data_IF_932777524837
#
_entry.id   IF_932777524837
#
_cell.length_a   1.000
_cell.length_b   1.000
_cell.length_c   1.000
_cell.angle_alpha   90.00
_cell.angle_beta   90.00
_cell.angle_gamma   90.00
#
_symmetry.space_group_name_H-M   'P 1'
#
loop_
_entity.id
_entity.type
_entity.pdbx_description
1 polymer ?
#
# COMPACT_ATOMS: atom_id res chain seq x y z
N UNK A 1 -37.30 55.69 34.39
CA UNK A 1 -35.90 54.63 35.04
C UNK A 1 -35.33 54.51 33.53
N UNK A 2 -34.32 54.86 33.44
CA UNK A 2 -33.89 55.34 32.18
C UNK A 2 -32.35 54.67 31.41
N UNK A 3 -32.36 55.40 30.36
CA UNK A 3 -31.05 55.53 30.44
C UNK A 3 -29.71 54.77 29.78
N UNK A 4 -28.56 54.96 28.88
CA UNK A 4 -28.19 56.15 28.41
C UNK A 4 -26.97 55.17 27.53
N UNK A 5 -27.13 55.67 26.29
CA UNK A 5 -26.16 56.27 25.60
C UNK A 5 -23.98 55.42 25.26
N UNK A 6 -24.34 55.18 24.06
CA UNK A 6 -22.42 56.17 23.62
C UNK A 6 -21.81 55.71 23.45
N UNK A 7 -20.51 55.66 22.90
CA UNK A 7 -19.79 56.18 21.77
C UNK A 7 -18.60 55.76 21.01
N UNK A 8 -18.29 55.30 20.38
CA UNK A 8 -17.39 55.89 19.78
C UNK A 8 -15.78 56.46 20.13
N UNK A 9 -15.02 55.78 19.87
CA UNK A 9 -13.52 56.18 18.89
C UNK A 9 -12.63 55.92 18.71
N UNK A 10 -12.54 55.85 17.32
CA UNK A 10 -11.58 56.46 16.08
C UNK A 10 -9.67 56.69 16.24
N UNK A 11 -9.30 56.17 15.51
CA UNK A 11 -8.07 56.47 15.21
C UNK A 11 -7.62 55.77 13.94
N UNK A 12 -7.84 55.82 12.63
CA UNK A 12 -7.76 57.09 11.56
C UNK A 12 -6.23 57.20 11.37
N UNK A 13 -5.00 56.33 9.71
CA UNK A 13 -4.09 56.69 9.01
C UNK A 13 -4.01 55.60 8.38
N UNK A 14 -4.26 56.11 6.77
CA UNK A 14 -3.95 56.97 5.91
C UNK A 14 -1.86 56.05 5.52
N UNK A 15 -2.12 55.27 4.42
CA UNK A 15 -1.26 55.89 3.32
C UNK A 15 -0.70 55.13 2.26
N UNK A 16 -0.07 54.64 1.35
CA UNK A 16 -0.25 55.23 -0.08
C UNK A 16 -0.64 54.38 -0.76
N UNK A 17 -0.74 54.79 -1.90
CA UNK A 17 -1.20 54.37 -3.36
C UNK A 17 0.23 54.08 -4.19
N UNK A 18 0.20 53.06 -4.80
CA UNK A 18 1.03 52.57 -6.43
C UNK A 18 1.66 54.00 -7.14
N UNK A 19 2.54 53.67 -7.97
CA UNK A 19 2.40 53.76 -9.12
C UNK A 19 3.19 52.50 -10.19
N UNK A 20 2.38 51.94 -11.21
CA UNK A 20 2.39 51.85 -12.59
C UNK A 20 3.98 52.31 -13.41
N UNK A 21 5.06 51.82 -14.30
CA UNK A 21 4.77 52.17 -15.50
C UNK A 21 5.68 51.04 -15.95
N UNK A 22 4.47 51.13 -16.92
CA UNK A 22 5.03 51.77 -18.69
C UNK A 22 6.27 51.08 -19.32
N UNK A 23 6.51 51.12 -20.43
CA UNK A 23 5.87 50.63 -21.55
C UNK A 23 6.35 49.72 -22.48
N UNK A 24 6.13 48.71 -23.92
CA UNK A 24 6.29 49.10 -24.92
C UNK A 24 5.92 48.27 -25.62
N UNK A 25 5.15 48.34 -26.81
CA UNK A 25 4.28 47.97 -27.89
C UNK A 25 5.52 46.39 -28.74
N UNK A 26 4.89 46.08 -29.56
CA UNK A 26 4.47 46.02 -31.03
C UNK A 26 4.03 44.95 -31.61
N UNK A 27 3.24 45.02 -32.14
CA UNK A 27 2.44 43.39 -33.05
C UNK A 27 3.25 43.13 -34.33
N UNK A 28 3.40 42.11 -34.53
CA UNK A 28 3.78 41.74 -36.06
C UNK A 28 3.96 39.93 -36.15
N UNK A 29 3.46 39.33 -36.95
CA UNK A 29 3.33 38.41 -38.13
C UNK A 29 4.19 37.03 -37.21
N UNK A 30 2.45 36.17 -37.97
CA UNK A 30 2.95 34.57 -38.69
C UNK A 30 4.46 33.95 -38.94
N UNK A 31 5.17 32.54 -38.74
CA UNK A 31 5.20 31.58 -39.53
C UNK A 31 6.25 30.63 -39.31
N UNK A 32 5.55 29.55 -39.32
CA UNK A 32 6.40 28.30 -38.97
C UNK A 32 7.86 27.96 -38.99
N UNK A 33 8.37 27.81 -37.97
CA UNK A 33 9.82 26.22 -38.27
C UNK A 33 9.75 26.05 -36.95
N UNK A 34 10.08 24.68 -37.46
CA UNK A 34 10.48 23.35 -35.88
C UNK A 34 11.81 23.29 -35.97
N UNK A 35 12.44 23.39 -34.62
CA UNK A 35 13.71 23.00 -33.98
C UNK A 35 13.73 22.80 -32.80
N UNK A 36 14.55 21.16 -32.75
CA UNK A 36 14.44 20.53 -31.34
C UNK A 36 15.05 21.51 -30.22
N UNK A 37 14.59 21.54 -29.02
CA UNK A 37 14.89 21.86 -27.61
C UNK A 37 15.07 20.54 -26.90
N UNK A 38 16.17 19.81 -26.67
CA UNK A 38 16.57 19.29 -25.30
C UNK A 38 15.89 19.00 -24.38
N UNK A 39 14.99 18.90 -23.69
CA UNK A 39 14.53 18.56 -22.58
C UNK A 39 15.89 17.54 -21.26
N UNK A 40 16.58 18.36 -20.81
CA UNK A 40 17.20 17.83 -19.68
C UNK A 40 16.07 17.41 -18.59
N UNK A 41 16.37 16.33 -19.16
CA UNK A 41 15.78 15.95 -17.65
C UNK A 41 16.68 15.57 -16.26
N UNK A 42 16.21 16.39 -15.25
CA UNK A 42 16.78 16.61 -14.11
C UNK A 42 16.10 15.20 -13.58
N UNK A 43 17.17 14.77 -12.05
CA UNK A 43 17.18 13.36 -11.69
C UNK A 43 15.45 13.59 -11.05
N UNK A 44 14.68 12.62 -11.56
CA UNK A 44 13.65 12.27 -10.99
C UNK A 44 13.87 11.59 -9.13
N UNK A 45 14.00 12.75 -8.09
CA UNK A 45 13.98 13.07 -6.99
C UNK A 45 12.76 11.51 -6.56
N UNK A 46 12.51 10.36 -6.64
CA UNK A 46 11.67 9.78 -6.28
C UNK A 46 11.43 9.81 -4.73
N UNK A 47 10.80 9.96 -4.53
CA UNK A 47 10.32 10.38 -3.15
C UNK A 47 9.96 9.11 -2.18
N UNK A 48 10.81 8.66 -0.96
CA UNK A 48 10.43 7.66 -0.72
C UNK A 48 9.07 7.33 0.05
N UNK A 49 8.35 6.17 -0.87
CA UNK A 49 6.59 6.25 0.06
C UNK A 49 7.03 6.57 1.27
N UNK A 50 6.04 7.40 1.71
CA UNK A 50 5.90 7.37 3.17
C UNK A 50 5.08 6.91 3.94
N UNK A 51 5.57 5.46 4.16
CA UNK A 51 4.39 4.31 4.14
C UNK A 51 3.67 4.24 5.97
N UNK A 52 3.85 5.37 6.96
CA UNK A 52 4.23 6.04 8.12
C UNK A 52 2.56 5.30 8.54
N UNK A 53 2.19 5.32 9.91
CA UNK A 53 0.76 5.49 10.00
C UNK A 53 0.02 6.39 9.62
N UNK A 54 0.53 7.69 9.91
CA UNK A 54 -0.16 8.82 8.70
C UNK A 54 -0.81 8.78 7.67
N UNK A 55 -0.22 7.87 6.74
CA UNK A 55 -0.91 7.54 5.34
C UNK A 55 -2.45 6.73 5.82
N UNK A 56 -2.46 5.78 6.56
CA UNK A 56 -3.46 5.18 7.23
C UNK A 56 -4.97 5.71 6.59
N UNK A 57 -5.32 6.90 7.42
CA UNK A 57 -6.57 7.65 6.67
C UNK A 57 -7.05 8.26 5.36
N UNK A 58 -5.34 8.33 4.38
CA UNK A 58 -5.57 8.84 3.24
C UNK A 58 -5.59 7.54 2.60
N UNK A 59 -4.96 6.19 2.95
CA UNK A 59 -5.10 5.01 2.09
C UNK A 59 -6.92 4.52 2.20
N UNK A 60 -7.25 4.47 3.22
CA UNK A 60 -8.20 3.93 3.87
C UNK A 60 -9.31 5.13 3.04
N UNK A 61 -9.31 6.14 2.73
CA UNK A 61 -10.21 7.37 2.27
C UNK A 61 -9.92 6.89 0.09
N UNK A 62 -9.37 6.87 0.16
CA UNK A 62 -8.83 6.10 -1.60
C UNK A 62 -8.96 4.58 -1.41
N UNK A 63 -9.25 4.21 -0.85
CA UNK A 63 -9.20 2.74 -1.16
C UNK A 63 -11.08 2.82 -0.64
N UNK A 64 -11.85 3.14 0.41
CA UNK A 64 -13.24 3.23 0.10
C UNK A 64 -13.65 3.79 -0.73
N UNK A 65 -13.08 5.16 -1.45
CA UNK A 65 -13.62 5.57 -3.07
C UNK A 65 -13.56 4.44 -4.02
N UNK A 66 -12.40 3.49 -4.36
CA UNK A 66 -11.98 2.76 -4.99
C UNK A 66 -12.95 1.87 -5.12
N UNK A 67 -13.23 1.15 -3.50
CA UNK A 67 -14.67 0.12 -3.74
C UNK A 67 -15.67 0.73 -3.82
N UNK A 68 -16.31 1.77 -3.60
CA UNK A 68 -17.18 2.41 -4.30
C UNK A 68 -17.77 2.58 -5.69
N UNK A 69 -16.50 2.92 -6.22
CA UNK A 69 -16.58 3.25 -7.60
C UNK A 69 -16.88 1.68 -8.05
N UNK A 70 -16.38 0.43 -7.71
CA UNK A 70 -16.15 -0.67 -8.19
C UNK A 70 -17.57 -0.92 -8.05
N UNK A 71 -18.18 -0.87 -6.83
CA UNK A 71 -20.07 -1.01 -6.44
C UNK A 71 -21.00 -0.36 -7.42
N UNK A 72 -20.46 0.83 -7.80
CA UNK A 72 -21.42 1.23 -8.19
C UNK A 72 -20.97 1.55 -10.43
N UNK A 73 -19.95 0.44 -10.12
CA UNK A 73 -19.73 0.29 -11.57
C UNK A 73 -19.36 1.51 -12.30
N UNK A 74 -18.94 2.57 -11.87
CA UNK A 74 -18.34 3.82 -12.16
C UNK A 74 -16.59 3.54 -12.73
N UNK A 75 -16.12 3.06 -13.81
CA UNK A 75 -14.85 2.78 -15.05
C UNK A 75 -14.03 3.74 -14.67
N UNK A 76 -14.91 5.21 -14.86
CA UNK A 76 -13.80 6.61 -15.38
C UNK A 76 -13.52 6.99 -13.53
N UNK A 77 -14.61 6.84 -12.40
CA UNK A 77 -14.32 6.99 -11.02
C UNK A 77 -13.22 5.77 -10.58
N UNK A 78 -12.83 4.64 -11.17
CA UNK A 78 -11.79 3.73 -11.17
C UNK A 78 -11.10 3.81 -11.67
N UNK A 79 -10.44 4.23 -12.50
CA UNK A 79 -9.70 5.02 -13.35
C UNK A 79 -9.06 6.38 -12.86
N UNK A 80 -9.63 7.04 -12.59
CA UNK A 80 -9.14 8.46 -11.92
C UNK A 80 -8.42 8.36 -10.80
N UNK A 81 -8.29 6.73 -9.88
CA UNK A 81 -7.81 6.77 -8.62
C UNK A 81 -6.64 6.11 -8.92
N UNK A 82 -6.05 5.67 -10.46
CA UNK A 82 -5.03 5.12 -10.40
C UNK A 82 -3.80 6.18 -10.90
N UNK A 83 -2.68 5.31 -10.09
CA UNK A 83 -1.53 6.68 -10.97
C UNK A 83 -1.13 5.93 -12.21
N UNK A 84 -0.11 7.15 -12.61
CA UNK A 84 0.30 6.77 -14.18
C UNK A 84 0.86 5.72 -14.04
N UNK A 85 2.01 5.24 -13.59
CA UNK A 85 3.23 4.30 -13.18
C UNK A 85 2.48 3.40 -12.37
N UNK A 86 0.97 2.67 -12.26
CA UNK A 86 0.27 1.82 -11.47
C UNK A 86 0.98 0.75 -12.23
N UNK A 87 1.17 -0.19 -11.34
CA UNK A 87 1.69 -1.97 -11.52
C UNK A 87 0.19 -2.58 -11.13
N UNK A 88 -0.22 -3.35 -11.92
CA UNK A 88 -1.59 -4.09 -11.25
C UNK A 88 -1.35 -5.63 -11.63
N UNK A 89 -0.58 -6.06 -10.49
CA UNK A 89 -0.11 -7.51 -10.52
C UNK A 89 -1.97 -8.58 -10.40
N UNK A 90 -2.21 -9.29 -11.62
CA UNK A 90 -3.22 -10.29 -11.66
C UNK A 90 -2.54 -11.89 -11.49
N UNK A 91 -2.28 -12.31 -10.62
CA UNK A 91 -1.87 -13.82 -10.13
C UNK A 91 -2.79 -15.02 -11.10
N UNK A 92 -3.97 -14.47 -11.09
CA UNK A 92 -4.69 -15.57 -11.60
C UNK A 92 -4.50 -15.84 -12.81
N UNK A 93 -4.47 -14.99 -13.81
CA UNK A 93 -3.91 -14.71 -15.04
C UNK A 93 -2.40 -14.79 -15.41
N UNK A 94 -1.67 -14.52 -14.54
CA UNK A 94 -0.25 -14.40 -14.19
C UNK A 94 -0.01 -13.24 -15.00
N UNK A 95 -0.23 -12.11 -14.92
CA UNK A 95 -0.11 -11.13 -15.60
C UNK A 95 0.51 -9.64 -14.63
N UNK A 96 0.89 -8.67 -15.28
CA UNK A 96 1.32 -7.16 -14.90
C UNK A 96 0.72 -6.26 -15.85
N UNK A 97 -0.27 -5.60 -15.56
CA UNK A 97 -0.77 -4.10 -16.33
C UNK A 97 -0.19 -2.98 -15.75
N UNK A 98 -0.09 -2.14 -17.15
CA UNK A 98 0.36 -0.51 -16.70
C UNK A 98 -1.42 0.13 -16.93
N UNK A 99 -0.98 0.94 -16.68
CA UNK A 99 -2.30 2.32 -16.59
C UNK A 99 -2.73 2.48 -17.99
N UNK A 100 -2.12 2.06 -19.13
CA UNK A 100 -2.53 2.33 -20.90
C UNK A 100 -3.46 0.94 -20.57
N UNK A 101 -3.43 -0.32 -20.06
CA UNK A 101 -4.41 -1.29 -20.48
C UNK A 101 -5.56 -1.02 -19.34
N UNK A 102 -5.01 -0.92 -17.94
CA UNK A 102 -6.43 -1.23 -16.93
C UNK A 102 -7.45 -0.53 -17.77
N UNK A 103 -8.15 0.06 -18.42
CA UNK A 103 -9.06 0.81 -18.84
C UNK A 103 -10.27 -0.59 -19.51
N UNK A 104 -9.46 -0.88 -20.09
CA UNK A 104 -10.04 -2.26 -20.82
C UNK A 104 -10.15 -3.48 -20.23
N UNK A 105 -9.39 -3.49 -19.40
CA UNK A 105 -9.13 -4.63 -18.06
C UNK A 105 -10.63 -4.36 -17.06
N UNK A 106 -10.67 -2.98 -16.46
CA UNK A 106 -11.44 -3.00 -15.37
C UNK A 106 -12.69 -3.25 -16.49
N UNK A 107 -13.30 -2.48 -17.48
CA UNK A 107 -14.50 -2.70 -18.31
C UNK A 107 -14.62 -4.08 -18.47
N UNK A 108 -13.32 -4.99 -18.52
CA UNK A 108 -14.06 -5.73 -18.91
C UNK A 108 -14.26 -6.81 -17.57
N UNK A 109 -13.32 -6.56 -16.81
CA UNK A 109 -13.95 -7.24 -14.99
C UNK A 109 -15.01 -6.90 -14.03
N UNK A 110 -15.63 -5.54 -14.83
CA UNK A 110 -17.07 -5.21 -14.12
C UNK A 110 -17.90 -6.38 -14.14
N UNK A 111 -18.79 -6.32 -13.18
CA UNK A 111 -20.30 -6.65 -13.75
C UNK A 111 -20.76 -5.87 -14.42
N UNK A 112 -21.48 -6.47 -15.79
CA UNK A 112 -22.16 -5.55 -17.07
C UNK A 112 -23.39 -6.80 -17.36
N UNK A 113 -23.59 -7.92 -17.20
CA UNK A 113 -24.97 -8.66 -17.42
C UNK A 113 -25.48 -9.01 -16.04
N UNK A 114 -26.91 -9.47 -16.72
CA UNK A 114 -27.85 -10.25 -15.77
C UNK A 114 -27.24 -11.52 -15.28
N UNK A 115 -27.07 -10.86 -13.84
CA UNK A 115 -26.46 -11.98 -12.97
C UNK A 115 -25.21 -12.54 -12.34
N UNK A 116 -24.62 -10.57 -12.96
CA UNK A 116 -23.44 -10.88 -12.75
C UNK A 116 -22.99 -9.94 -11.87
N UNK A 117 -22.61 -10.26 -10.24
CA UNK A 117 -22.32 -9.44 -9.39
C UNK A 117 -20.94 -9.76 -8.73
N UNK A 118 -20.83 -8.58 -7.93
CA UNK A 118 -19.61 -8.06 -7.00
C UNK A 118 -19.92 -7.70 -5.21
N UNK A 119 -19.51 -8.97 -4.70
CA UNK A 119 -20.50 -8.76 -2.96
C UNK A 119 -19.29 -8.80 -2.47
N UNK A 120 -18.48 -6.95 -1.69
CA UNK A 120 -17.51 -7.16 -1.49
C UNK A 120 -17.81 -7.93 0.41
N UNK A 121 -16.59 -8.77 0.70
CA UNK A 121 -17.03 -8.99 2.06
C UNK A 121 -16.35 -7.67 3.45
N UNK A 122 -16.56 -8.68 4.15
CA UNK A 122 -16.78 -7.40 5.43
C UNK A 122 -14.83 -6.40 5.33
N UNK A 123 -15.51 -5.30 6.40
CA UNK A 123 -14.48 -4.33 6.70
C UNK A 123 -13.46 -4.42 5.62
N UNK A 124 -13.11 -2.97 4.90
CA UNK A 124 -11.79 -3.03 4.57
C UNK A 124 -10.34 -2.12 5.52
N UNK A 125 -9.51 -3.51 5.72
CA UNK A 125 -8.01 -3.11 6.68
C UNK A 125 -7.12 -2.50 6.08
N UNK A 126 -6.99 -1.41 6.58
CA UNK A 126 -5.73 -1.03 6.55
C UNK A 126 -4.55 -0.74 6.91
N UNK A 127 -3.04 -0.98 6.45
CA UNK A 127 -2.34 -0.88 7.41
C UNK A 127 -1.21 0.30 6.34
N UNK A 128 -0.67 1.49 7.11
CA UNK A 128 -0.33 2.77 6.64
C UNK A 128 -0.65 2.59 5.03
N UNK A 129 0.47 2.84 4.07
CA UNK A 129 0.17 3.01 2.64
C UNK A 129 -0.63 1.69 1.90
N UNK A 130 -1.21 0.51 2.40
CA UNK A 130 -2.00 -0.33 1.82
C UNK A 130 -2.91 -1.12 2.48
N UNK A 131 -3.73 -1.57 1.72
CA UNK A 131 -5.52 -1.67 2.21
C UNK A 131 -5.44 -2.79 1.89
N UNK A 132 -6.32 -3.67 2.36
CA UNK A 132 -7.11 -5.45 1.89
C UNK A 132 -8.52 -5.12 2.24
N UNK A 133 -8.70 -5.74 0.45
CA UNK A 133 -10.31 -5.71 0.42
C UNK A 133 -10.45 -7.33 -0.05
N UNK A 134 -11.58 -7.68 0.11
CA UNK A 134 -12.03 -8.98 -0.10
C UNK A 134 -13.71 -9.01 -0.96
N UNK A 135 -13.69 -9.62 -2.02
CA UNK A 135 -14.99 -9.60 -2.35
C UNK A 135 -14.96 -11.14 -3.40
N UNK A 136 -16.51 -11.52 -3.50
CA UNK A 136 -16.87 -12.19 -4.45
C UNK A 136 -17.35 -11.38 -5.69
N UNK A 137 -16.82 -12.02 -7.34
CA UNK A 137 -17.28 -11.54 -8.32
C UNK A 137 -18.08 -12.56 -9.33
N UNK A 138 -19.24 -12.55 -9.49
CA UNK A 138 -20.03 -13.40 -9.97
C UNK A 138 -20.03 -12.96 -11.85
N UNK A 139 -18.89 -13.99 -12.34
CA UNK A 139 -19.27 -12.98 -14.01
C UNK A 139 -19.74 -14.56 -15.18
N UNK A 140 -19.78 -14.47 -16.00
CA UNK A 140 -20.51 -14.85 -17.07
C UNK A 140 -19.17 -16.00 -17.77
N UNK A 141 -19.56 -17.46 -17.81
CA UNK A 141 -18.53 -18.01 -18.00
C UNK A 141 -18.69 -19.39 -19.10
N UNK A 142 -17.80 -19.86 -20.15
CA UNK A 142 -18.19 -20.52 -21.06
C UNK A 142 -19.33 -21.26 -21.05
N UNK A 143 -19.55 -21.95 -19.75
CA UNK A 143 -20.78 -23.19 -19.00
C UNK A 143 -22.00 -22.46 -18.45
N UNK A 144 -22.28 -20.83 -18.33
CA UNK A 144 -23.05 -20.14 -17.11
C UNK A 144 -21.88 -19.25 -15.88
N UNK A 145 -22.65 -18.78 -15.25
CA UNK A 145 -22.10 -18.15 -14.19
C UNK A 145 -20.91 -18.78 -13.49
N UNK A 146 -19.98 -18.22 -12.96
CA UNK A 146 -18.60 -18.72 -11.99
C UNK A 146 -18.36 -17.37 -11.11
N UNK A 147 -18.01 -18.07 -10.17
CA UNK A 147 -17.66 -17.44 -9.07
C UNK A 147 -16.23 -17.16 -8.81
N UNK A 148 -15.69 -16.12 -8.22
CA UNK A 148 -14.43 -16.00 -7.88
C UNK A 148 -14.52 -15.31 -6.82
N UNK A 149 -13.61 -15.72 -5.58
CA UNK A 149 -13.03 -15.47 -4.53
C UNK A 149 -11.96 -14.66 -4.56
N UNK A 150 -11.76 -13.12 -4.78
CA UNK A 150 -10.50 -12.13 -4.68
C UNK A 150 -10.43 -11.69 -3.41
N UNK A 151 -9.18 -11.50 -3.55
CA UNK A 151 -8.55 -10.81 -2.11
C UNK A 151 -7.46 -9.59 -3.08
N UNK A 152 -7.33 -8.09 -2.39
CA UNK A 152 -6.60 -7.34 -3.22
C UNK A 152 -5.61 -6.76 -2.02
N UNK A 153 -4.22 -6.81 -2.39
CA UNK A 153 -3.63 -5.89 -1.52
C UNK A 153 -3.40 -4.22 -2.66
N UNK A 154 -3.91 -3.09 -2.10
CA UNK A 154 -3.95 -2.13 -2.22
C UNK A 154 -3.20 -1.16 -1.96
N UNK A 155 -1.70 -0.75 -2.55
CA UNK A 155 -0.91 0.17 -1.99
C UNK A 155 -1.09 1.74 -2.57
N UNK A 156 -1.37 2.88 -2.11
CA UNK A 156 -1.49 3.69 -2.17
C UNK A 156 -0.43 5.09 -2.10
N UNK A 157 -0.40 5.74 -3.02
CA UNK A 157 0.87 6.83 -2.90
C UNK A 157 0.42 8.12 -3.57
N UNK A 158 0.83 9.20 -3.10
CA UNK A 158 0.53 10.38 -3.31
C UNK A 158 -1.28 10.31 -3.44
N UNK A 159 -1.77 9.71 -2.39
CA UNK A 159 -3.07 9.46 -2.86
C UNK A 159 -4.32 8.81 -4.12
N UNK A 160 -3.15 8.36 -4.94
CA UNK A 160 -3.53 7.45 -6.14
C UNK A 160 -2.95 5.97 -5.62
N UNK A 161 -3.58 5.21 -6.43
CA UNK A 161 -3.17 3.29 -6.28
C UNK A 161 -2.04 3.63 -7.26
N UNK A 162 -1.05 2.86 -6.72
CA UNK A 162 0.38 2.78 -7.70
C UNK A 162 0.18 1.39 -8.02
N UNK A 163 -0.27 0.51 -6.70
CA UNK A 163 -0.05 -0.98 -7.24
C UNK A 163 -1.19 -1.82 -6.30
N UNK A 164 -1.36 -2.38 -7.49
CA UNK A 164 -2.70 -3.61 -6.64
C UNK A 164 -2.04 -5.17 -6.77
N UNK A 165 -2.36 -5.71 -6.07
CA UNK A 165 -1.69 -7.25 -5.68
C UNK A 165 -3.14 -8.34 -5.96
N UNK A 166 -3.80 -8.65 -6.72
CA UNK A 166 -4.99 -9.48 -6.52
C UNK A 166 -4.90 -10.55 -6.95
N UNK A 167 -5.51 -11.68 -5.83
CA UNK A 167 -5.55 -12.69 -6.31
C UNK A 167 -6.55 -13.42 -6.23
N UNK A 168 -7.13 -14.18 -7.02
CA UNK A 168 -8.55 -14.60 -7.42
C UNK A 168 -8.63 -16.28 -7.40
N UNK A 169 -9.78 -16.58 -6.69
CA UNK A 169 -9.69 -18.08 -7.19
C UNK A 169 -11.10 -18.51 -7.19
N UNK A 170 -11.33 -19.40 -8.56
CA UNK A 170 -11.83 -19.97 -9.00
C UNK A 170 -13.07 -20.72 -7.98
N UNK A 171 -14.45 -20.52 -7.94
CA UNK A 171 -16.03 -20.73 -7.25
C UNK A 171 -16.37 -21.36 -8.03
N UNK A 172 -16.11 -23.07 -8.39
CA UNK A 172 -17.28 -23.86 -8.70
C UNK A 172 -18.14 -23.84 -8.42
N UNK A 173 -19.06 -23.24 -8.34
CA UNK A 173 -20.64 -23.78 -7.69
C UNK A 173 -21.34 -25.07 -8.64
N UNK A 174 -21.81 -25.99 -7.66
CA UNK A 174 -22.02 -27.38 -7.85
C UNK A 174 -23.73 -27.08 -8.37
N UNK A 175 -23.29 -27.54 -9.69
CA UNK A 175 -24.95 -27.42 -10.63
C UNK A 175 -25.41 -28.84 -10.37
N UNK A 176 -26.58 -27.97 -9.60
CA UNK A 176 -27.99 -28.98 -8.69
C UNK A 176 -27.79 -29.08 -7.39
N UNK A 177 -28.49 -27.96 -6.52
CA UNK A 177 -29.56 -28.28 -5.61
C UNK A 177 -28.99 -28.68 -4.11
N UNK A 178 -28.75 -28.33 -3.26
CA UNK A 178 -29.67 -28.30 -1.87
C UNK A 178 -29.13 -27.31 -1.34
N UNK A 179 -29.87 -26.54 -0.26
CA UNK A 179 -29.85 -25.46 0.82
C UNK A 179 -29.53 -25.62 2.36
N UNK A 180 -28.46 -24.57 2.23
CA UNK A 180 -27.79 -24.46 3.57
C UNK A 180 -26.24 -24.84 3.36
N UNK A 181 -25.30 -23.44 3.95
CA UNK A 181 -24.00 -24.16 3.91
C UNK A 181 -23.31 -22.43 3.68
N UNK A 182 -23.01 -21.62 4.39
CA UNK A 182 -22.37 -20.72 4.41
C UNK A 182 -20.97 -20.91 3.59
N UNK A 183 -20.36 -20.27 2.92
CA UNK A 183 -18.92 -20.09 1.93
C UNK A 183 -18.25 -20.56 2.61
N UNK A 184 -17.60 -22.23 2.08
CA UNK A 184 -16.28 -22.81 2.86
C UNK A 184 -14.85 -21.39 2.84
N UNK A 185 -14.43 -21.39 3.72
CA UNK A 185 -13.38 -20.36 4.24
C UNK A 185 -12.51 -20.73 2.92
N UNK A 186 -11.88 -19.69 2.75
CA UNK A 186 -10.52 -19.58 1.72
C UNK A 186 -9.43 -20.67 2.03
N UNK A 187 -9.23 -20.96 3.20
CA UNK A 187 -8.16 -21.95 3.56
C UNK A 187 -8.37 -23.43 3.19
N UNK A 188 -9.85 -23.77 2.55
CA UNK A 188 -10.21 -25.48 1.72
C UNK A 188 -9.59 -25.13 0.69
N UNK A 189 -9.54 -23.72 0.41
CA UNK A 189 -9.14 -24.10 -1.46
C UNK A 189 -7.54 -23.81 -1.90
N UNK A 190 -6.61 -23.65 -0.94
CA UNK A 190 -5.50 -23.82 -0.72
C UNK A 190 -4.76 -25.07 -0.32
N UNK A 191 -6.36 -25.95 -0.01
CA UNK A 191 -5.96 -27.05 0.63
C UNK A 191 -5.11 -27.25 1.68
N UNK A 192 -5.36 -26.11 2.93
CA UNK A 192 -4.78 -26.00 3.97
C UNK A 192 -5.99 -25.77 4.98
N UNK A 193 -5.56 -26.96 5.95
CA UNK A 193 -7.13 -27.15 7.37
C UNK A 193 -6.42 -25.88 8.45
N UNK A 194 -6.99 -25.13 9.18
CA UNK A 194 -6.46 -24.28 10.16
C UNK A 194 -5.17 -25.31 10.89
N UNK A 195 -4.79 -26.63 11.21
CA UNK A 195 -4.13 -27.11 11.52
C UNK A 195 -2.25 -26.73 10.48
N UNK A 196 -3.09 -27.05 9.49
CA UNK A 196 -1.35 -26.66 7.95
C UNK A 196 -1.14 -25.75 8.31
N UNK A 197 -2.62 -24.40 8.08
CA UNK A 197 -1.77 -23.28 8.44
C UNK A 197 -0.82 -22.80 9.75
N UNK A 198 -1.42 -23.39 10.97
CA UNK A 198 -0.71 -23.63 12.37
C UNK A 198 0.57 -24.00 12.02
N UNK A 199 1.11 -24.88 11.04
CA UNK A 199 2.04 -25.87 10.90
C UNK A 199 3.20 -24.69 9.78
N UNK A 200 2.39 -24.32 9.16
CA UNK A 200 3.13 -23.28 7.58
C UNK A 200 3.65 -21.89 8.61
N UNK A 201 2.60 -21.37 9.59
CA UNK A 201 3.02 -20.34 10.63
C UNK A 201 4.45 -20.61 10.85
N UNK A 202 4.71 -21.92 12.01
CA UNK A 202 5.20 -22.79 12.48
C UNK A 202 6.79 -22.53 11.53
N UNK A 203 7.18 -23.02 10.25
CA UNK A 203 7.46 -23.92 9.66
C UNK A 203 8.47 -22.08 9.22
N UNK A 204 7.28 -21.18 8.83
CA UNK A 204 7.81 -19.94 8.06
C UNK A 204 8.58 -19.25 9.45
N UNK A 205 8.05 -18.86 10.34
CA UNK A 205 8.75 -18.88 11.70
C UNK A 205 10.34 -18.97 12.30
N UNK A 206 10.08 -21.24 11.66
CA UNK A 206 11.14 -21.60 12.45
C UNK A 206 12.40 -21.23 10.73
N UNK A 207 12.37 -21.05 9.70
CA UNK A 207 13.07 -20.61 8.62
C UNK A 207 13.61 -19.00 8.93
N UNK A 208 12.33 -18.55 9.58
CA UNK A 208 13.31 -16.83 9.71
C UNK A 208 14.09 -17.06 10.88
N UNK A 209 14.37 -17.48 12.01
CA UNK A 209 15.01 -17.86 12.50
C UNK A 209 16.20 -18.54 12.65
N UNK A 210 15.94 -19.17 12.32
CA UNK A 210 17.15 -20.35 11.78
C UNK A 210 18.16 -19.60 10.62
N UNK A 211 17.85 -19.61 9.27
CA UNK A 211 18.51 -19.06 7.84
C UNK A 211 18.38 -17.47 8.10
N UNK A 212 17.77 -16.59 9.08
CA UNK A 212 17.89 -15.15 9.07
C UNK A 212 17.99 -14.63 7.79
N UNK A 213 16.96 -15.08 7.11
CA UNK A 213 16.58 -14.75 5.42
C UNK A 213 16.56 -12.98 5.48
N UNK A 214 16.05 -12.64 6.20
CA UNK A 214 15.60 -11.05 6.32
C UNK A 214 16.84 -9.89 6.37
N UNK A 215 18.38 -10.53 6.63
CA UNK A 215 19.26 -9.90 6.06
C UNK A 215 19.68 -9.76 4.96
N UNK A 216 19.20 -10.33 4.18
CA UNK A 216 19.40 -10.29 2.77
C UNK A 216 18.32 -8.76 2.28
N UNK A 217 18.99 -8.05 1.66
CA UNK A 217 18.64 -6.68 1.40
C UNK A 217 17.77 -6.80 0.14
N UNK A 218 17.40 -7.98 -0.41
CA UNK A 218 17.00 -8.48 -1.87
C UNK A 218 15.76 -9.26 -1.43
N UNK A 219 15.75 -9.76 -0.38
CA UNK A 219 14.80 -10.68 0.08
C UNK A 219 13.76 -9.94 -0.38
N UNK A 220 12.97 -11.00 -0.88
CA UNK A 220 11.52 -10.67 -1.90
C UNK A 220 10.19 -12.36 -1.23
N UNK A 221 9.05 -12.34 -1.53
CA UNK A 221 8.13 -13.41 -1.24
C UNK A 221 8.66 -14.48 -1.87
N UNK A 222 9.06 -14.42 -3.16
CA UNK A 222 9.22 -15.83 -4.08
C UNK A 222 10.13 -16.50 -3.44
N UNK A 223 11.05 -15.64 -2.94
CA UNK A 223 12.73 -16.51 -2.57
C UNK A 223 12.03 -17.06 -1.09
N UNK A 224 10.79 -16.53 -0.52
CA UNK A 224 10.89 -17.38 0.80
C UNK A 224 9.78 -18.47 0.76
N UNK A 225 8.88 -18.24 -0.87
CA UNK A 225 8.02 -19.72 -1.12
C UNK A 225 8.94 -20.46 -1.16
N UNK A 226 9.88 -20.45 -2.54
CA UNK A 226 10.59 -21.54 -2.54
C UNK A 226 11.73 -22.09 -1.73
N UNK A 227 12.82 -21.50 -1.08
CA UNK A 227 12.85 -22.08 0.59
C UNK A 227 12.15 -22.74 1.24
N UNK A 228 10.73 -22.36 1.81
CA UNK A 228 10.10 -22.72 2.45
C UNK A 228 9.33 -24.11 2.01
N UNK A 229 9.62 -24.13 0.75
CA UNK A 229 8.49 -25.30 -0.19
C UNK A 229 7.10 -25.23 -0.13
N UNK A 230 6.95 -23.83 -0.24
CA UNK A 230 5.37 -23.65 0.00
C UNK A 230 5.02 -22.71 -1.45
N UNK A 231 4.21 -22.43 -1.68
CA UNK A 231 3.73 -21.82 -2.68
C UNK A 231 3.33 -19.94 -2.23
N UNK A 232 4.39 -19.24 -3.31
CA UNK A 232 4.03 -17.93 -3.12
C UNK A 232 2.43 -17.34 -2.41
N UNK A 233 1.19 -17.94 -2.89
CA UNK A 233 0.20 -17.96 -2.61
C UNK A 233 -0.11 -18.27 -1.22
N UNK A 234 0.62 -19.29 -0.55
CA UNK A 234 0.30 -19.56 0.33
C UNK A 234 1.17 -18.74 1.58
N UNK A 235 2.20 -18.47 1.48
CA UNK A 235 2.79 -17.71 2.13
C UNK A 235 2.19 -16.16 2.45
N UNK A 236 1.23 -15.90 1.27
CA UNK A 236 0.75 -14.33 1.24
C UNK A 236 -0.38 -14.38 1.71
N UNK A 237 -0.88 -15.57 1.80
CA UNK A 237 -2.39 -15.93 2.62
C UNK A 237 -2.02 -16.11 4.44
N UNK A 238 -1.16 -16.93 4.66
CA UNK A 238 -0.69 -16.75 5.81
C UNK A 238 -0.15 -15.65 6.62
N UNK A 239 0.55 -14.78 5.59
CA UNK A 239 1.17 -13.28 6.20
C UNK A 239 0.00 -12.19 6.26
N UNK A 240 -0.77 -12.03 5.04
CA UNK A 240 -1.92 -11.06 5.03
C UNK A 240 -3.06 -11.56 5.79
N UNK A 241 -3.46 -13.07 5.86
CA UNK A 241 -5.16 -13.57 5.86
C UNK A 241 -4.90 -14.00 7.48
N UNK A 242 -3.76 -14.94 7.98
CA UNK A 242 -4.04 -15.34 9.41
C UNK A 242 -2.93 -14.51 10.09
N UNK A 243 -1.56 -13.65 9.85
CA UNK A 243 -1.24 -13.06 10.38
C UNK A 243 -1.27 -11.40 10.72
N UNK A 244 -2.37 -11.30 9.62
CA UNK A 244 -2.96 -10.01 9.20
C UNK A 244 -1.53 -8.27 8.80
N UNK A 245 -0.34 -9.61 8.43
CA UNK A 245 0.61 -8.19 7.62
C UNK A 245 1.19 -8.47 6.98
N UNK A 246 1.64 -7.57 6.31
CA UNK A 246 2.16 -7.77 4.45
C UNK A 246 3.58 -8.36 5.11
N UNK A 247 4.17 -8.75 3.90
CA UNK A 247 5.59 -9.46 3.68
C UNK A 247 6.55 -8.38 3.96
N UNK A 248 6.57 -7.44 3.78
CA UNK A 248 7.60 -6.27 4.11
C UNK A 248 7.77 -5.75 5.31
N UNK A 249 6.62 -5.81 6.21
CA UNK A 249 6.47 -5.36 7.46
C UNK A 249 6.86 -6.59 8.47
N UNK A 250 6.38 -7.73 8.10
CA UNK A 250 7.05 -9.25 8.55
C UNK A 250 8.44 -9.41 8.76
N UNK A 251 9.08 -8.98 7.21
CA UNK A 251 10.76 -9.07 6.98
C UNK A 251 11.05 -7.21 8.26
N UNK A 252 10.82 -6.51 8.06
CA UNK A 252 11.21 -5.43 8.60
C UNK A 252 10.85 -5.52 9.52
N UNK A 253 10.49 -5.99 10.54
CA UNK A 253 10.32 -6.48 11.63
C UNK A 253 11.56 -7.21 12.43
N UNK A 254 11.42 -8.25 11.50
CA UNK A 254 12.33 -8.95 12.00
C UNK A 254 13.43 -8.39 12.01
N UNK A 255 14.19 -7.65 10.81
CA UNK A 255 14.89 -6.55 10.63
C UNK A 255 15.73 -6.02 12.05
N UNK A 256 14.32 -4.72 12.34
CA UNK A 256 14.73 -4.22 13.64
C UNK A 256 15.12 -4.96 14.95
N UNK A 257 14.05 -6.03 15.32
CA UNK A 257 14.20 -6.68 16.13
C UNK A 257 16.22 -7.37 16.08
N UNK A 258 16.12 -7.77 14.73
CA UNK A 258 17.70 -7.87 15.39
C UNK A 258 18.68 -7.13 15.45
N UNK A 259 18.52 -5.71 14.92
CA UNK A 259 19.13 -4.80 15.49
C UNK A 259 18.87 -4.49 16.55
N UNK A 260 18.01 -4.18 17.17
CA UNK A 260 17.26 -4.30 18.36
C UNK A 260 18.46 -4.95 19.50
N UNK A 261 18.56 -6.07 19.18
CA UNK A 261 19.02 -7.31 19.69
C UNK A 261 20.62 -7.08 19.73
N UNK A 262 21.55 -6.54 18.91
CA UNK A 262 22.58 -6.21 18.81
C UNK A 262 22.94 -4.72 19.43
N UNK A 263 22.43 -4.01 19.63
CA UNK A 263 22.23 -2.82 20.52
C UNK A 263 21.81 -2.78 22.12
N UNK A 264 21.35 -3.89 22.34
CA UNK A 264 21.46 -3.75 23.89
C UNK A 264 22.47 -4.77 24.40
N UNK A 265 23.16 -5.79 23.30
CA UNK A 265 24.24 -6.51 23.32
C UNK A 265 25.94 -5.43 23.32
N UNK A 266 25.49 -4.54 22.81
CA UNK A 266 27.03 -4.13 22.07
C UNK A 266 26.90 -2.55 22.69
N UNK A 267 27.57 -1.44 23.55
CA UNK A 267 27.71 -0.85 23.58
C UNK A 267 27.99 -0.04 22.02
N UNK A 268 28.00 0.09 20.65
CA UNK A 268 28.50 0.02 19.69
C UNK A 268 28.89 1.50 18.91
N UNK A 269 29.99 1.11 18.84
CA UNK A 269 30.81 2.27 18.04
C UNK A 269 30.22 2.77 16.75
N UNK A 270 29.65 1.94 16.20
CA UNK A 270 29.19 1.95 14.50
C UNK A 270 27.81 3.20 14.47
N UNK A 271 27.97 3.85 13.67
CA UNK A 271 26.60 4.84 13.22
C UNK A 271 25.40 3.58 13.18
N UNK A 272 24.14 4.22 13.54
CA UNK A 272 23.01 3.57 13.81
C UNK A 272 22.52 3.37 12.15
N UNK A 273 23.27 4.04 11.37
CA UNK A 273 22.67 3.89 9.89
C UNK A 273 23.30 2.38 9.50
N UNK A 274 24.46 2.31 9.57
CA UNK A 274 25.41 1.34 9.16
C UNK A 274 24.95 0.05 9.73
N UNK A 275 24.85 -0.18 11.39
CA UNK A 275 23.81 -1.29 11.83
C UNK A 275 22.39 -1.70 10.78
N UNK A 276 21.99 -0.36 10.70
CA UNK A 276 20.24 -0.55 9.64
C UNK A 276 20.88 -1.79 8.40
N UNK A 277 21.49 -1.15 7.49
CA UNK A 277 22.15 -1.61 6.15
C UNK A 277 22.76 -3.20 6.43
N UNK A 278 23.40 -3.65 7.73
CA UNK A 278 23.69 -4.59 8.48
C UNK A 278 23.06 -5.52 8.48
N UNK A 279 21.58 -5.21 9.05
CA UNK A 279 20.02 -5.68 9.35
C UNK A 279 19.78 -5.75 8.00
N UNK A 280 19.88 -5.76 6.89
CA UNK A 280 19.12 -5.75 5.44
C UNK A 280 18.18 -4.73 5.36
N UNK A 281 18.00 -3.36 5.84
CA UNK A 281 17.32 -2.64 5.21
C UNK A 281 18.12 -1.94 4.18
N UNK A 282 17.12 -2.23 2.82
CA UNK A 282 17.41 -1.62 1.65
C UNK A 282 17.38 0.11 1.79
N UNK A 283 17.06 0.69 2.52
CA UNK A 283 16.64 2.58 2.40
C UNK A 283 16.67 2.41 3.94
N UNK A 284 17.42 3.61 4.57
CA UNK A 284 17.22 4.26 5.98
C UNK A 284 15.63 4.69 5.86
N UNK A 285 15.35 5.23 5.19
CA UNK A 285 13.87 5.79 4.89
C UNK A 285 12.86 5.09 5.73
N UNK A 286 12.71 3.65 4.91
CA UNK A 286 12.01 1.99 5.35
C UNK A 286 12.49 1.74 6.90
N UNK A 287 14.09 2.02 7.45
CA UNK A 287 14.25 1.96 8.68
C UNK A 287 13.83 2.69 9.64
N UNK A 288 13.82 4.20 9.71
CA UNK A 288 13.66 5.03 10.31
C UNK A 288 12.09 5.09 10.72
N UNK A 289 11.05 4.81 10.04
CA UNK A 289 9.67 4.62 9.57
C UNK A 289 9.92 3.15 10.69
N UNK A 290 10.27 1.88 10.28
CA UNK A 290 9.76 0.54 10.83
C UNK A 290 10.70 0.76 12.47
N UNK A 291 11.48 1.24 12.79
CA UNK A 291 11.78 2.11 14.35
C UNK A 291 11.04 2.72 15.15
N UNK A 292 10.68 3.95 14.48
CA UNK A 292 9.83 4.58 15.10
C UNK A 292 8.52 3.96 15.28
N UNK A 293 7.85 3.12 14.48
CA UNK A 293 5.99 2.52 14.47
C UNK A 293 6.51 1.53 15.48
N UNK A 294 8.06 1.12 16.04
CA UNK A 294 7.85 -0.33 17.06
C UNK A 294 8.24 0.27 18.20
N UNK A 295 9.37 1.27 18.29
CA UNK A 295 9.82 1.94 19.40
C UNK A 295 9.20 3.07 20.17
N UNK A 296 8.75 3.74 19.46
CA UNK A 296 7.91 5.63 19.37
C UNK A 296 9.02 6.49 19.67
N UNK A 297 10.59 5.62 18.96
CA UNK A 297 11.07 6.54 19.60
C UNK A 297 12.05 7.13 17.77
N UNK A 298 12.62 8.30 17.76
CA UNK A 298 13.92 7.72 17.31
C UNK A 298 15.32 6.91 17.15
N UNK A 299 15.83 6.73 16.35
CA UNK A 299 17.17 5.37 16.64
C UNK A 299 17.96 6.22 18.03
N UNK A 300 18.37 7.80 17.04
CA UNK A 300 19.29 8.62 18.33
C UNK A 300 18.44 8.92 19.49
N UNK A 301 17.32 9.70 19.78
CA UNK A 301 16.42 9.20 20.82
C UNK A 301 17.27 7.98 21.71
N UNK A 302 16.56 7.06 21.30
CA UNK A 302 16.30 5.42 21.71
C UNK A 302 18.39 5.06 22.67
N UNK A 303 19.03 5.21 21.37
CA UNK A 303 20.41 5.07 21.87
C UNK A 303 21.04 5.94 23.47
N UNK A 304 20.33 7.19 23.18
CA UNK A 304 20.28 8.07 24.50
C UNK A 304 19.87 7.59 25.06
N UNK A 305 18.79 6.76 25.76
CA UNK A 305 18.27 6.06 26.57
C UNK A 305 19.10 4.87 26.95
N UNK A 306 19.19 4.04 26.17
CA UNK A 306 20.59 2.98 26.64
C UNK A 306 21.55 3.20 27.24
N UNK A 307 22.28 4.58 26.61
CA UNK A 307 23.67 5.01 26.99
C UNK A 307 22.87 5.57 28.39
N UNK A 308 21.87 6.11 29.04
CA UNK A 308 21.89 5.91 30.37
C UNK A 308 21.59 4.88 31.18
N UNK A 309 20.76 3.95 30.70
CA UNK A 309 20.34 3.07 31.30
C UNK A 309 21.34 2.30 31.74
N UNK A 310 22.27 2.35 30.94
CA UNK A 310 24.05 1.27 31.10
C UNK A 310 24.80 1.98 32.18
N UNK A 311 24.42 3.46 32.66
CA UNK A 311 25.43 4.53 33.35
C UNK A 311 25.01 3.94 34.92
N UNK A 312 23.58 3.59 34.73
CA UNK A 312 23.37 3.49 36.46
C UNK A 312 22.70 2.00 36.91
#
# INVERSE_FOLDING_TARGET
MPAVSKNYIHTNQKLSRQPLGKTVQNAGSVALRLGFLQCTIGPMTTTPLSDGPEQTPLTAATVMRYHLCWKHRDLDGVMALYHPDIQYHDFFQNRVLGFTQLRDYVRASLPHEAGEDIVHSDRIRVDGCTAFIQYQVTVQGGDGLVAFQSSEAITVRDGLIWRINEYATLVRGDAKGSPAGGPRPATSRLGLSPRQLSTMAQDLEHYFQAQRPYLDPELDLQQVADESGYSRNQISYLLNQVLGQSFYRYVNQARLQHLLSRLDNSCAAAPVDDLAFNAGFNSLSAFYKCFREHTGLSPKAYLKQISLRART
#
